data_IF_952062711732
#
_entry.id   IF_952062711732
#
_cell.length_a   1.000
_cell.length_b   1.000
_cell.length_c   1.000
_cell.angle_alpha   90.00
_cell.angle_beta   90.00
_cell.angle_gamma   90.00
#
_symmetry.space_group_name_H-M   'P 1'
#
loop_
_entity.id
_entity.type
_entity.pdbx_description
1 polymer ?
#
# COMPACT_ATOMS: atom_id res chain seq x y z
N UNK A 1 -16.03 0.44 12.23
CA UNK A 1 -14.34 1.20 11.95
C UNK A 1 -13.90 2.69 11.85
N UNK A 2 -13.13 3.43 12.23
CA UNK A 2 -12.90 4.68 11.64
C UNK A 2 -11.76 4.64 11.21
N UNK A 3 -10.83 5.58 10.24
CA UNK A 3 -9.87 5.92 9.78
C UNK A 3 -8.77 5.36 10.60
N UNK A 4 -8.46 6.00 12.37
CA UNK A 4 -7.71 6.16 13.04
C UNK A 4 -7.47 4.44 14.14
N UNK A 5 -8.79 4.03 13.71
CA UNK A 5 -8.74 2.91 14.43
C UNK A 5 -8.03 1.83 13.52
N UNK A 6 -8.46 1.82 12.36
CA UNK A 6 -8.57 1.12 11.17
C UNK A 6 -6.54 1.17 10.57
N UNK A 7 -5.99 2.08 10.67
CA UNK A 7 -4.64 2.73 10.61
C UNK A 7 -4.06 1.74 11.85
N UNK A 8 -4.76 2.29 12.97
CA UNK A 8 -3.64 1.32 14.38
C UNK A 8 -3.78 -0.09 13.67
N UNK A 9 -5.28 -0.50 13.36
CA UNK A 9 -5.12 -2.36 13.35
C UNK A 9 -3.58 -2.69 11.89
N UNK A 10 -3.60 -1.74 10.95
CA UNK A 10 -2.90 -2.02 9.95
C UNK A 10 -1.78 -2.45 10.41
N UNK A 11 -0.80 -0.64 11.16
CA UNK A 11 0.29 -0.71 11.62
C UNK A 11 0.63 -2.25 12.77
N UNK A 12 -0.02 -2.87 13.74
CA UNK A 12 -0.24 -3.72 14.08
C UNK A 12 0.42 -5.20 13.96
N UNK A 13 -0.11 -5.37 12.19
CA UNK A 13 0.48 -6.33 12.00
C UNK A 13 1.76 -6.15 11.73
N UNK A 14 2.40 -7.39 12.08
CA UNK A 14 4.24 -7.32 11.51
C UNK A 14 4.39 -7.61 10.21
N UNK A 15 4.09 -7.19 9.32
CA UNK A 15 4.57 -7.67 7.89
C UNK A 15 5.66 -7.33 7.28
N UNK A 16 6.71 -7.65 7.92
CA UNK A 16 8.51 -7.39 7.46
C UNK A 16 8.27 -8.41 6.14
N UNK A 17 8.70 -7.51 5.04
CA UNK A 17 8.72 -7.92 3.51
C UNK A 17 9.70 -9.57 3.87
N UNK A 18 9.01 -10.08 3.11
CA UNK A 18 8.26 -10.19 1.67
C UNK A 18 6.80 -10.71 1.68
N UNK A 19 6.35 -10.54 3.46
CA UNK A 19 5.15 -11.30 3.74
C UNK A 19 4.33 -10.07 4.69
N UNK A 20 2.91 -10.31 3.85
CA UNK A 20 1.46 -9.65 4.10
C UNK A 20 1.23 -9.50 5.80
N UNK A 21 1.18 -11.11 6.17
CA UNK A 21 0.93 -11.07 7.62
C UNK A 21 -0.42 -10.73 8.04
N UNK A 22 -1.47 -10.81 6.66
CA UNK A 22 -2.81 -10.59 7.24
C UNK A 22 -3.30 -9.40 7.04
N UNK A 23 -2.47 -8.52 6.31
CA UNK A 23 -2.61 -6.75 6.18
C UNK A 23 -4.33 -7.43 5.09
N UNK A 24 -3.74 -7.79 4.17
CA UNK A 24 -4.66 -8.38 3.26
C UNK A 24 -5.94 -8.70 3.89
N UNK A 25 -5.83 -9.50 4.90
CA UNK A 25 -7.42 -10.31 5.44
C UNK A 25 -8.38 -9.07 6.22
N UNK A 26 -7.14 -7.43 6.44
CA UNK A 26 -7.77 -6.54 7.20
C UNK A 26 -8.43 -5.19 6.03
N UNK A 27 -7.75 -5.43 4.76
CA UNK A 27 -8.26 -4.47 3.64
C UNK A 27 -9.05 -4.84 3.08
N UNK A 28 -9.07 -6.34 2.35
CA UNK A 28 -10.15 -6.82 1.38
C UNK A 28 -11.59 -6.82 1.86
N UNK A 29 -12.23 -7.03 3.35
CA UNK A 29 -13.28 -7.03 3.44
C UNK A 29 -13.93 -5.61 3.89
N UNK A 30 -12.84 -4.34 3.38
CA UNK A 30 -13.73 -3.10 3.46
C UNK A 30 -13.47 -2.47 2.16
N UNK A 31 -12.41 -3.08 1.05
CA UNK A 31 -13.25 -3.02 -0.22
C UNK A 31 -14.05 -3.67 -0.61
N UNK A 32 -14.21 -4.88 -0.44
CA UNK A 32 -15.78 -5.44 -0.73
C UNK A 32 -17.15 -5.06 -0.35
N UNK A 33 -16.76 -4.23 0.98
CA UNK A 33 -18.05 -3.45 1.30
C UNK A 33 -18.40 -1.99 0.55
N UNK A 34 -17.48 -1.50 -0.35
CA UNK A 34 -17.30 -0.43 -1.50
C UNK A 34 -17.76 -1.10 -2.51
N UNK A 35 -17.98 -2.16 -3.22
CA UNK A 35 -18.33 -2.67 -4.02
C UNK A 35 -17.43 -3.37 -5.09
N UNK A 36 -16.20 -3.15 -4.49
CA UNK A 36 -14.99 -3.60 -5.84
C UNK A 36 -14.66 -5.30 -5.65
N UNK A 37 -14.47 -5.91 -6.67
CA UNK A 37 -13.98 -7.19 -7.23
C UNK A 37 -12.46 -7.25 -6.57
N UNK A 38 -12.49 -8.37 -6.09
CA UNK A 38 -10.91 -8.35 -5.49
C UNK A 38 -10.50 -9.79 -5.80
N UNK A 39 -9.28 -9.40 -6.36
CA UNK A 39 -8.21 -10.79 -6.31
C UNK A 39 -7.05 -10.94 -6.01
N UNK A 40 -6.54 -11.97 -4.83
CA UNK A 40 -5.19 -12.15 -4.90
C UNK A 40 -4.07 -13.06 -5.74
N UNK A 41 -3.00 -12.31 -6.11
CA UNK A 41 -2.26 -12.53 -7.30
C UNK A 41 -0.73 -12.90 -6.30
N UNK A 42 -0.89 -14.60 -6.56
CA UNK A 42 0.25 -14.49 -5.48
C UNK A 42 1.60 -14.76 -6.56
N UNK A 43 2.83 -14.65 -6.31
CA UNK A 43 4.39 -15.61 -6.91
C UNK A 43 4.97 -15.44 -6.06
N UNK A 44 5.55 -16.52 -6.08
CA UNK A 44 6.62 -17.29 -5.02
C UNK A 44 6.18 -16.75 -3.76
N UNK A 45 6.97 -16.12 -2.93
CA UNK A 45 6.64 -16.02 -1.14
C UNK A 45 6.07 -14.38 -1.26
N UNK A 46 5.72 -14.04 -2.55
CA UNK A 46 5.07 -12.07 -2.36
C UNK A 46 3.80 -12.63 -2.45
N UNK A 47 3.01 -11.79 -1.92
CA UNK A 47 1.53 -11.82 -1.68
C UNK A 47 1.33 -10.54 -2.73
N UNK A 48 0.10 -10.53 -3.50
CA UNK A 48 -0.46 -8.96 -4.08
C UNK A 48 -2.04 -9.54 -4.07
N UNK A 49 -2.44 -7.92 -3.81
CA UNK A 49 -3.52 -7.30 -4.11
C UNK A 49 -4.24 -6.84 -4.61
N UNK A 50 -5.20 -6.99 -5.90
CA UNK A 50 -5.79 -6.69 -7.06
C UNK A 50 -7.41 -6.53 -6.65
N UNK A 51 -7.50 -5.17 -6.66
CA UNK A 51 -9.19 -4.55 -6.33
C UNK A 51 -9.26 -3.97 -7.56
N UNK A 52 -10.90 -4.02 -8.32
CA UNK A 52 -11.05 -2.98 -9.10
C UNK A 52 -12.85 -2.75 -8.92
N UNK A 53 -13.37 -1.36 -9.22
CA UNK A 53 -14.65 -1.07 -9.34
C UNK A 53 -14.94 -0.32 -10.44
N UNK A 54 -15.93 -0.28 -11.81
CA UNK A 54 -16.28 0.41 -12.90
C UNK A 54 -15.51 -0.19 -14.03
N UNK A 55 -16.01 0.85 -14.87
CA UNK A 55 -15.42 0.14 -16.57
C UNK A 55 -14.56 1.57 -17.51
N UNK A 56 -13.54 1.06 -18.24
CA UNK A 56 -12.82 1.90 -18.75
C UNK A 56 -11.81 2.59 -18.74
N UNK A 57 -11.15 4.03 -18.70
CA UNK A 57 -9.98 3.74 -18.47
C UNK A 57 -9.45 3.82 -16.59
N UNK A 58 -8.68 3.26 -16.29
CA UNK A 58 -8.05 2.53 -15.36
C UNK A 58 -7.29 3.56 -14.38
N UNK A 59 -7.75 3.94 -13.30
CA UNK A 59 -6.71 4.56 -12.73
C UNK A 59 -6.89 3.91 -11.17
N UNK A 60 -5.57 3.30 -11.22
CA UNK A 60 -4.34 2.82 -9.90
C UNK A 60 -3.91 3.27 -8.61
N UNK A 61 -4.52 3.18 -7.78
CA UNK A 61 -3.86 3.34 -6.43
C UNK A 61 -2.63 1.95 -6.19
N UNK A 62 -1.73 2.45 -6.50
CA UNK A 62 -0.21 1.38 -5.72
C UNK A 62 0.44 1.85 -4.38
N UNK A 63 0.13 0.50 -3.76
CA UNK A 63 0.72 0.83 -2.23
C UNK A 63 1.58 -0.63 -2.02
N UNK A 64 2.02 -0.72 -1.10
CA UNK A 64 2.83 -1.96 -0.27
C UNK A 64 2.33 -2.01 0.92
N UNK A 65 2.40 -3.23 1.71
CA UNK A 65 1.81 -3.84 3.01
C UNK A 65 2.90 -3.98 3.85
N UNK A 66 4.01 -4.63 3.16
CA UNK A 66 5.02 -5.08 3.94
C UNK A 66 5.90 -3.84 4.27
N UNK A 67 7.05 -3.85 5.44
CA UNK A 67 7.83 -2.72 6.06
C UNK A 67 9.54 -3.51 6.24
N UNK A 68 10.21 -2.51 6.36
CA UNK A 68 11.40 -2.95 6.60
C UNK A 68 11.51 -3.47 8.00
N UNK A 69 12.34 -3.96 8.23
CA UNK A 69 12.88 -4.67 9.70
C UNK A 69 12.90 -3.51 10.51
N UNK A 70 12.92 -3.57 11.99
CA UNK A 70 12.75 -2.19 13.13
C UNK A 70 14.23 -1.69 13.24
N UNK A 71 15.08 -2.53 12.78
CA UNK A 71 16.59 -2.26 13.56
C UNK A 71 16.03 -2.27 15.17
N UNK A 72 17.38 -1.68 15.74
CA UNK A 72 17.15 -1.97 17.56
C UNK A 72 16.16 -1.13 17.75
N UNK A 73 14.88 -2.14 18.29
CA UNK A 73 14.04 -1.85 19.35
C UNK A 73 13.83 -0.82 20.17
N UNK A 74 15.32 -0.91 20.91
CA UNK A 74 15.87 0.15 22.07
C UNK A 74 15.92 1.69 21.56
N UNK A 75 16.10 1.77 20.33
CA UNK A 75 16.32 3.05 19.55
C UNK A 75 14.90 3.63 19.33
N UNK A 76 13.60 2.41 19.43
CA UNK A 76 12.12 3.58 19.53
C UNK A 76 11.46 4.02 20.67
N UNK A 77 10.61 4.99 20.25
CA UNK A 77 10.02 5.61 21.75
C UNK A 77 9.32 4.70 22.37
N UNK A 78 8.51 3.73 21.27
CA UNK A 78 8.06 3.28 21.88
C UNK A 78 7.81 1.71 21.08
N UNK A 79 6.84 0.59 21.78
CA UNK A 79 7.57 -0.83 20.41
C UNK A 79 6.80 -0.34 19.09
N UNK A 80 7.84 -0.86 18.49
CA UNK A 80 7.44 -0.33 17.01
C UNK A 80 6.01 -0.73 16.34
N UNK A 81 5.54 -1.76 16.79
CA UNK A 81 4.40 -2.38 15.93
C UNK A 81 3.16 -1.95 17.27
N UNK A 82 3.82 -0.90 18.17
CA UNK A 82 2.28 -0.61 19.16
C UNK A 82 1.58 0.22 18.38
N UNK A 83 1.45 0.73 17.71
CA UNK A 83 0.90 1.53 16.79
C UNK A 83 0.65 3.07 18.02
N UNK A 84 1.13 3.78 19.15
CA UNK A 84 1.00 4.62 20.00
C UNK A 84 0.63 5.95 19.47
N UNK A 85 -0.33 6.14 19.98
CA UNK A 85 -0.95 7.52 19.52
C UNK A 85 -0.57 8.52 20.80
N UNK A 86 0.48 9.81 20.56
CA UNK A 86 0.90 10.51 21.63
C UNK A 86 0.83 12.06 20.92
N UNK A 87 0.15 12.84 21.57
CA UNK A 87 0.19 14.62 21.24
C UNK A 87 -0.37 14.25 19.70
N UNK A 88 -1.74 13.80 19.19
CA UNK A 88 -1.84 13.33 17.54
C UNK A 88 -0.90 12.81 16.69
N UNK A 89 0.32 12.06 17.02
CA UNK A 89 1.35 11.37 16.15
C UNK A 89 1.15 10.26 16.88
N UNK A 90 0.43 9.56 15.51
CA UNK A 90 0.89 7.67 15.89
C UNK A 90 2.14 7.52 15.09
N UNK A 91 2.94 7.01 16.15
CA UNK A 91 4.55 6.41 16.11
C UNK A 91 4.09 4.53 15.44
N UNK A 92 5.03 4.16 14.84
CA UNK A 92 4.91 2.78 14.01
C UNK A 92 5.62 2.57 13.27
N UNK A 93 6.76 1.17 13.02
CA UNK A 93 6.63 1.30 11.62
C UNK A 93 6.12 0.94 10.85
N UNK A 94 5.94 1.79 9.36
CA UNK A 94 5.04 1.71 8.29
C UNK A 94 4.30 3.06 8.83
N UNK A 95 4.33 3.42 9.44
CA UNK A 95 3.61 4.36 9.51
C UNK A 95 3.64 6.19 8.79
N UNK A 96 4.03 6.00 8.00
CA UNK A 96 4.65 7.03 7.09
C UNK A 96 4.74 6.04 5.96
N UNK A 97 5.23 5.43 5.48
CA UNK A 97 5.30 4.28 4.77
C UNK A 97 5.31 2.78 4.88
N UNK A 98 4.27 3.00 4.32
CA UNK A 98 3.06 3.58 3.73
C UNK A 98 1.37 2.78 4.23
N UNK A 99 1.65 2.33 5.45
CA UNK A 99 0.05 1.87 5.64
C UNK A 99 -0.39 3.24 5.81
N UNK A 100 -0.54 4.31 6.32
CA UNK A 100 -1.09 5.22 6.35
C UNK A 100 -1.71 5.90 5.35
N UNK A 101 -1.37 5.91 4.21
CA UNK A 101 -1.46 6.03 2.90
C UNK A 101 -2.74 5.17 2.60
N UNK A 102 -2.12 3.94 2.74
CA UNK A 102 -3.52 3.08 1.93
C UNK A 102 -4.34 3.27 2.64
N UNK A 103 -4.91 3.18 4.32
CA UNK A 103 -5.28 3.65 5.15
C UNK A 103 -6.61 4.91 4.76
N UNK A 104 -5.84 6.02 4.50
CA UNK A 104 -6.22 7.20 3.79
C UNK A 104 -7.19 6.75 2.91
N UNK A 105 -6.03 6.43 1.76
CA UNK A 105 -7.01 6.22 0.22
C UNK A 105 -8.04 5.53 0.61
N UNK A 106 -7.99 4.17 1.45
CA UNK A 106 -9.47 3.39 1.46
C UNK A 106 -10.41 4.45 1.83
N UNK A 107 -10.11 4.79 2.79
CA UNK A 107 -11.39 5.93 3.67
C UNK A 107 -11.87 7.11 2.94
N UNK A 108 -11.09 7.90 1.97
CA UNK A 108 -11.18 8.99 1.19
C UNK A 108 -12.44 8.23 0.10
N UNK A 109 -11.83 6.92 -0.17
CA UNK A 109 -13.02 6.36 -0.87
C UNK A 109 -14.47 5.91 -0.62
N UNK A 110 -14.65 5.71 0.67
CA UNK A 110 -15.93 6.15 1.14
C UNK A 110 -16.70 7.16 1.29
N UNK A 111 -16.30 8.25 1.08
CA UNK A 111 -16.73 9.57 1.02
C UNK A 111 -17.32 10.04 -0.26
N UNK A 112 -16.56 9.09 -1.29
CA UNK A 112 -16.92 9.61 -2.54
C UNK A 112 -18.16 8.75 -3.15
N UNK A 113 -19.23 9.24 -3.64
CA UNK A 113 -20.12 8.08 -4.48
C UNK A 113 -19.75 7.26 -5.85
N UNK A 114 -19.45 6.23 -5.11
CA UNK A 114 -18.65 5.24 -6.38
C UNK A 114 -19.85 4.75 -7.76
N UNK A 115 -20.88 5.31 -7.47
CA UNK A 115 -22.13 5.11 -8.49
C UNK A 115 -22.29 5.62 -9.54
N UNK A 116 -21.63 6.92 -9.36
CA UNK A 116 -21.93 8.11 -9.92
C UNK A 116 -20.32 8.00 -10.74
N UNK A 117 -19.09 7.16 -10.37
CA UNK A 117 -17.97 7.33 -10.98
C UNK A 117 -18.11 6.08 -12.31
N UNK A 118 -17.48 7.09 -13.57
CA UNK A 118 -17.37 6.48 -15.13
C UNK A 118 -16.20 6.17 -15.30
N UNK A 119 -15.58 5.45 -14.66
CA UNK A 119 -13.75 5.30 -14.87
C UNK A 119 -13.72 4.29 -13.65
N UNK A 120 -12.94 3.07 -14.08
CA UNK A 120 -12.50 2.41 -13.34
C UNK A 120 -11.19 3.41 -12.70
N UNK A 121 -11.53 2.66 -11.34
CA UNK A 121 -10.66 2.93 -10.28
C UNK A 121 -10.30 1.33 -9.65
N UNK A 122 -8.98 1.43 -9.57
CA UNK A 122 -8.31 0.30 -9.24
C UNK A 122 -7.46 0.16 -7.73
N UNK A 123 -6.71 -1.14 -6.90
CA UNK A 123 -5.94 -0.73 -6.33
C UNK A 123 -4.90 -1.75 -6.54
N UNK A 124 -3.94 -1.70 -6.23
CA UNK A 124 -2.69 -2.50 -6.44
C UNK A 124 -2.13 -2.89 -5.08
N UNK A 125 -2.31 -3.61 -4.38
CA UNK A 125 -1.11 -3.87 -2.98
C UNK A 125 -0.15 -5.24 -3.47
N UNK A 126 0.98 -5.08 -2.77
CA UNK A 126 2.11 -5.82 -2.91
C UNK A 126 2.39 -6.15 -1.31
N UNK A 127 3.19 -7.00 -1.52
CA UNK A 127 4.29 -7.48 0.29
C UNK A 127 5.47 -7.62 0.08
N UNK A 128 5.91 -6.72 -0.93
CA UNK A 128 7.52 -6.63 -1.35
C UNK A 128 7.91 -5.92 -2.18
N UNK A 129 7.57 -4.77 -1.38
CA UNK A 129 8.09 -3.43 -2.17
C UNK A 129 9.80 -2.92 -1.22
N UNK A 130 9.93 -2.86 0.26
CA UNK A 130 10.85 -3.15 0.15
C UNK A 130 11.94 -4.19 0.64
N UNK A 131 11.47 -5.32 0.06
CA UNK A 131 12.33 -6.03 -0.30
C UNK A 131 13.41 -6.43 -1.48
N UNK A 132 13.99 -7.37 -1.57
CA UNK A 132 14.74 -7.85 -3.07
C UNK A 132 14.08 -7.61 -4.28
N UNK A 133 13.89 -6.65 -5.26
CA UNK A 133 13.45 -6.21 -6.77
C UNK A 133 13.79 -7.56 -7.48
N UNK A 134 14.74 -8.76 -7.05
CA UNK A 134 14.82 -10.01 -8.11
C UNK A 134 13.67 -10.60 -8.69
N UNK A 135 12.63 -10.75 -7.58
CA UNK A 135 11.69 -11.57 -7.56
C UNK A 135 10.42 -10.63 -8.72
N UNK A 136 10.78 -9.44 -9.26
CA UNK A 136 10.02 -8.76 -10.63
C UNK A 136 8.41 -9.35 -10.53
N UNK A 137 8.08 -9.14 -9.20
CA UNK A 137 6.43 -9.91 -8.74
C UNK A 137 5.60 -9.20 -9.41
N UNK A 138 5.84 -7.70 -9.23
CA UNK A 138 4.92 -6.95 -9.87
C UNK A 138 4.69 -6.84 -10.90
N UNK A 139 6.28 -6.60 -11.71
CA UNK A 139 6.20 -7.05 -13.77
C UNK A 139 4.91 -7.91 -13.50
N UNK A 140 5.23 -9.14 -13.47
CA UNK A 140 4.48 -10.35 -13.67
C UNK A 140 2.90 -9.91 -13.22
N UNK A 141 2.24 -9.31 -12.40
CA UNK A 141 1.34 -9.14 -12.16
C UNK A 141 0.85 -7.85 -12.94
N UNK A 142 1.55 -6.86 -13.34
CA UNK A 142 1.33 -5.90 -14.27
C UNK A 142 0.84 -6.57 -15.26
N UNK A 143 1.88 -7.89 -15.66
CA UNK A 143 1.53 -8.47 -17.64
C UNK A 143 0.73 -9.55 -17.37
N UNK A 144 -0.22 -9.83 -16.17
CA UNK A 144 -1.61 -10.78 -16.20
C UNK A 144 -2.30 -9.93 -16.20
N UNK A 145 -2.47 -8.79 -15.68
CA UNK A 145 -3.50 -7.96 -15.89
C UNK A 145 -3.84 -7.01 -17.05
N UNK A 146 -2.69 -6.99 -18.26
CA UNK A 146 -2.69 -6.50 -19.45
C UNK A 146 -3.16 -7.43 -20.05
N UNK A 147 -2.57 -8.63 -19.60
CA UNK A 147 -3.19 -9.76 -21.06
C UNK A 147 -4.50 -9.95 -20.31
N UNK A 148 -5.09 -9.97 -19.79
CA UNK A 148 -7.01 -9.57 -19.19
C UNK A 148 -7.35 -8.83 -19.41
N UNK A 149 -7.15 -7.56 -20.11
CA UNK A 149 -7.81 -6.19 -20.43
C UNK A 149 -8.22 -5.49 -19.09
N UNK A 150 -6.52 -5.50 -18.66
CA UNK A 150 -7.00 -4.70 -16.98
C UNK A 150 -5.62 -3.81 -16.90
N UNK A 151 -5.35 -3.30 -18.45
CA UNK A 151 -4.34 -2.34 -18.63
C UNK A 151 -4.68 -1.14 -17.43
N UNK A 152 -3.04 -0.47 -16.46
CA UNK A 152 -3.58 0.58 -16.11
C UNK A 152 -3.12 1.89 -16.79
N UNK A 153 -4.14 2.84 -16.70
CA UNK A 153 -3.53 4.17 -17.49
C UNK A 153 -3.16 5.34 -16.81
N UNK A 154 -3.82 5.23 -15.63
CA UNK A 154 -2.98 6.13 -14.24
C UNK A 154 -2.64 5.49 -13.44
N UNK A 155 -1.86 5.79 -12.58
CA UNK A 155 -1.01 5.96 -11.30
C UNK A 155 -1.13 6.53 -10.40
N UNK A 156 -1.11 6.11 -9.40
CA UNK A 156 -1.08 7.43 -7.95
C UNK A 156 -0.17 6.07 -6.97
N UNK A 157 1.05 6.00 -6.89
CA UNK A 157 1.82 5.46 -5.73
C UNK A 157 1.95 6.34 -4.22
N UNK A 158 1.22 5.54 -3.42
CA UNK A 158 0.78 6.37 -2.01
C UNK A 158 2.14 6.36 -1.29
N UNK A 159 3.33 6.67 -2.03
CA UNK A 159 4.48 6.60 -1.23
C UNK A 159 4.36 8.34 -0.67
N UNK A 160 5.45 8.34 0.56
CA UNK A 160 5.64 9.52 1.29
C UNK A 160 6.18 10.82 0.29
N UNK A 161 5.80 11.97 0.06
CA UNK A 161 6.57 12.68 -0.89
C UNK A 161 6.61 14.08 -0.25
N UNK A 162 5.47 14.25 0.21
CA UNK A 162 5.55 15.96 1.12
C UNK A 162 6.99 16.63 1.67
N UNK A 163 7.32 17.64 1.91
CA UNK A 163 8.74 18.06 2.47
C UNK A 163 8.07 19.34 3.55
N UNK A 164 7.47 20.13 3.30
CA UNK A 164 6.94 21.14 4.80
C UNK A 164 5.76 20.39 4.85
N UNK A 165 4.63 20.54 3.95
CA UNK A 165 3.34 21.02 4.17
C UNK A 165 2.47 19.37 3.68
N UNK A 166 1.80 19.15 4.10
CA UNK A 166 1.02 17.96 3.84
C UNK A 166 0.61 17.89 2.13
N UNK A 167 1.08 17.23 1.23
CA UNK A 167 0.50 17.56 -0.28
C UNK A 167 1.24 18.63 -1.13
N UNK A 168 2.67 18.75 -0.74
CA UNK A 168 3.29 20.45 -1.18
C UNK A 168 4.48 20.01 -2.47
N UNK A 169 3.96 18.48 -2.25
CA UNK A 169 5.17 17.58 -3.35
C UNK A 169 4.90 17.06 -3.77
N UNK A 170 4.92 16.33 -4.77
CA UNK A 170 4.35 15.40 -6.10
C UNK A 170 5.52 14.59 -6.56
N UNK A 171 5.99 13.55 -6.86
CA UNK A 171 6.90 13.09 -7.44
C UNK A 171 6.52 12.51 -9.21
N UNK A 172 6.84 12.80 -9.72
CA UNK A 172 6.49 12.79 -11.54
C UNK A 172 7.21 11.70 -11.86
N UNK A 173 8.64 11.22 -10.88
CA UNK A 173 9.15 9.70 -11.38
C UNK A 173 10.24 9.68 -10.61
N UNK A 174 11.00 8.94 -10.53
CA UNK A 174 11.98 7.95 -9.61
C UNK A 174 13.89 8.35 -10.43
N UNK A 175 14.40 8.07 -9.66
CA UNK A 175 15.96 8.18 -9.92
C UNK A 175 16.69 6.35 -9.30
N UNK A 176 16.48 5.47 -10.49
CA UNK A 176 17.55 4.47 -9.80
C UNK A 176 18.82 4.82 -8.31
N UNK A 177 18.82 3.61 -7.75
CA UNK A 177 20.14 3.52 -6.88
C UNK A 177 20.89 2.20 -7.20
N UNK A 178 22.35 2.35 -7.12
CA UNK A 178 23.14 1.20 -6.61
C UNK A 178 23.51 1.13 -5.69
N UNK A 179 23.81 0.29 -5.03
CA UNK A 179 24.71 -0.09 -3.85
C UNK A 179 25.58 -1.03 -4.31
N UNK A 180 27.03 -1.39 -3.72
CA UNK A 180 28.08 -2.17 -3.40
C UNK A 180 28.93 -2.18 -2.38
N UNK A 181 29.25 -3.17 -2.01
CA UNK A 181 30.23 -3.67 -1.37
C UNK A 181 31.75 -3.66 -1.45
N UNK A 182 32.55 -2.78 -0.84
CA UNK A 182 34.00 -3.43 -1.21
C UNK A 182 34.39 -3.93 0.00
N UNK A 183 35.41 -5.02 -0.65
CA UNK A 183 35.96 -6.50 0.78
C UNK A 183 37.31 -6.22 0.05
#
# INVERSE_FOLDING_TARGET
>A
MNLIEFTQKLLRIQSITPRDMGCFDLIEPELKELGFSTKRINYLNVENLYAEIGSGENFCFLGHTDVVPTGPVESWSCDPFAAEIKENVITARGAADMKSSISAFLFALKDIDLSKNRKKISILLTSNEEGDAKDGTIEKVLDELKQNNNAINYCLAGEPSSKNELGDTVRIGRRGSLSGSLT
#
